data_IF_829561196670
#
_entry.id   IF_829561196670
#
_cell.length_a   1.000
_cell.length_b   1.000
_cell.length_c   1.000
_cell.angle_alpha   90.00
_cell.angle_beta   90.00
_cell.angle_gamma   90.00
#
_symmetry.space_group_name_H-M   'P 1'
#
loop_
_entity.id
_entity.type
_entity.pdbx_description
1 polymer ?
#
# COMPACT_ATOMS: atom_id res chain seq x y z
N UNK A 1 -3.96 24.19 31.30
CA UNK A 1 -2.83 23.19 30.72
C UNK A 1 -2.88 23.41 29.05
N UNK A 2 -2.12 23.30 28.65
CA UNK A 2 -1.51 23.82 27.41
C UNK A 2 -2.25 22.61 26.53
N UNK A 3 -3.14 23.00 25.23
CA UNK A 3 -2.91 21.53 23.91
C UNK A 3 -2.00 21.10 23.60
N UNK A 4 -0.61 21.79 23.62
CA UNK A 4 0.62 20.99 23.17
C UNK A 4 0.94 20.08 23.68
N UNK A 5 1.11 20.07 25.41
CA UNK A 5 1.37 18.96 26.09
C UNK A 5 0.12 17.82 26.06
N UNK A 6 -1.17 17.97 26.01
CA UNK A 6 -2.32 17.15 25.80
C UNK A 6 -2.21 16.67 24.58
N UNK A 7 -1.49 16.90 23.46
CA UNK A 7 -1.32 16.32 21.79
C UNK A 7 0.12 15.55 22.15
N UNK A 8 1.15 16.07 22.69
CA UNK A 8 2.03 15.06 22.70
C UNK A 8 1.74 13.54 23.37
N UNK A 9 0.47 13.84 24.52
CA UNK A 9 0.37 12.79 25.47
C UNK A 9 -0.53 11.78 24.76
N UNK A 10 -1.70 12.51 24.11
CA UNK A 10 -1.98 12.18 22.72
C UNK A 10 -1.86 11.09 21.56
N UNK A 11 -0.29 11.40 21.22
CA UNK A 11 0.68 10.90 20.34
C UNK A 11 1.29 10.01 20.41
N UNK A 12 1.43 9.97 21.91
CA UNK A 12 2.45 8.74 22.59
C UNK A 12 1.58 7.96 22.91
N UNK A 13 0.24 7.57 22.84
CA UNK A 13 -1.20 6.47 22.80
C UNK A 13 -0.81 5.47 21.88
N UNK A 14 0.46 4.28 21.93
CA UNK A 14 0.56 3.91 20.50
C UNK A 14 -0.10 3.26 19.67
N UNK A 15 -1.45 2.69 20.46
CA UNK A 15 -2.46 2.51 19.57
C UNK A 15 -2.91 2.95 18.17
N UNK A 16 -2.72 4.66 18.39
CA UNK A 16 -3.80 5.31 17.22
C UNK A 16 -1.80 5.44 16.25
N UNK A 17 -0.41 5.49 16.52
CA UNK A 17 0.24 5.65 16.12
C UNK A 17 0.72 4.51 15.13
N UNK A 18 0.78 3.46 16.22
CA UNK A 18 0.91 1.80 14.91
C UNK A 18 -0.30 1.68 13.99
N UNK A 19 -1.49 1.74 14.39
CA UNK A 19 -2.69 1.79 13.40
C UNK A 19 -2.32 2.89 12.11
N UNK A 20 -1.82 3.48 12.44
CA UNK A 20 -1.48 4.81 11.43
C UNK A 20 -0.76 4.44 10.56
N UNK A 21 0.49 3.81 11.11
CA UNK A 21 1.70 3.68 10.68
C UNK A 21 1.60 1.97 9.60
N UNK A 22 0.33 1.22 9.78
CA UNK A 22 -0.05 0.14 9.29
C UNK A 22 -0.51 0.43 8.37
N UNK A 23 -1.73 1.47 8.01
CA UNK A 23 -2.59 2.10 7.20
C UNK A 23 -1.71 2.76 6.20
N UNK A 24 -0.85 3.35 6.41
CA UNK A 24 0.43 3.85 5.70
C UNK A 24 1.28 2.79 4.56
N UNK A 25 1.26 1.78 5.48
CA UNK A 25 2.25 1.22 4.53
C UNK A 25 1.72 0.16 3.70
N UNK A 26 0.41 -0.70 4.62
CA UNK A 26 -0.68 -0.54 3.43
C UNK A 26 -1.22 -0.23 1.67
N UNK A 27 -1.17 0.31 2.11
CA UNK A 27 -1.49 1.87 0.84
C UNK A 27 -0.31 1.72 0.24
N UNK A 28 0.61 2.31 0.75
CA UNK A 28 2.07 2.20 0.13
C UNK A 28 2.37 0.87 -0.63
N UNK A 29 2.11 -0.53 -0.05
CA UNK A 29 2.42 -1.63 -0.36
C UNK A 29 1.58 -2.29 -1.37
N UNK A 30 0.78 -1.64 -1.63
CA UNK A 30 -0.51 -2.05 -2.32
C UNK A 30 0.31 -1.83 -3.81
N UNK A 31 0.52 -0.73 -3.77
CA UNK A 31 1.17 -0.33 -5.09
C UNK A 31 2.46 -0.94 -5.78
N UNK A 32 3.33 -1.17 -4.50
CA UNK A 32 4.20 -2.21 -5.10
C UNK A 32 3.97 -3.66 -5.73
N UNK A 33 2.39 -4.15 -4.62
CA UNK A 33 2.34 -5.56 -4.83
C UNK A 33 1.74 -5.86 -6.83
N UNK A 34 0.68 -4.38 -6.94
CA UNK A 34 0.62 -4.02 -7.83
C UNK A 34 1.57 -3.66 -9.29
N UNK A 35 2.27 -3.22 -8.97
CA UNK A 35 3.96 -3.47 -9.84
C UNK A 35 4.35 -4.25 -10.18
N UNK A 36 4.99 -4.95 -9.18
CA UNK A 36 5.44 -6.49 -9.01
C UNK A 36 4.57 -7.55 -10.00
N UNK A 37 2.99 -8.04 -10.02
CA UNK A 37 2.26 -8.30 -10.58
C UNK A 37 2.06 -7.73 -12.21
N UNK A 38 1.85 -6.49 -11.96
CA UNK A 38 1.69 -6.20 -13.42
C UNK A 38 3.30 -6.34 -14.62
N UNK A 39 4.23 -6.30 -13.92
CA UNK A 39 5.59 -5.96 -14.18
C UNK A 39 6.18 -7.12 -14.66
N UNK A 40 6.07 -8.26 -13.33
CA UNK A 40 6.98 -9.20 -13.14
C UNK A 40 6.01 -10.35 -13.98
N UNK A 41 4.86 -10.26 -12.90
CA UNK A 41 4.00 -12.00 -13.03
C UNK A 41 3.35 -11.81 -14.58
N UNK A 42 2.21 -10.94 -14.68
CA UNK A 42 1.53 -10.95 -16.33
C UNK A 42 2.23 -11.31 -17.52
N UNK A 43 3.60 -10.97 -17.75
CA UNK A 43 4.40 -11.24 -18.89
C UNK A 43 4.49 -12.40 -19.23
N UNK A 44 4.95 -12.94 -18.05
CA UNK A 44 5.04 -15.02 -18.10
C UNK A 44 3.28 -15.39 -17.99
N UNK A 45 2.61 -15.09 -17.56
CA UNK A 45 1.00 -15.42 -17.43
C UNK A 45 0.08 -15.11 -18.34
N UNK A 46 0.12 -13.63 -18.93
CA UNK A 46 -0.94 -13.38 -20.15
C UNK A 46 -0.46 -14.39 -21.82
N UNK A 47 0.47 -15.26 -21.60
CA UNK A 47 0.26 -16.21 -22.67
C UNK A 47 -0.24 -17.18 -22.43
N UNK A 48 -0.17 -18.01 -20.90
CA UNK A 48 -0.87 -19.24 -20.27
C UNK A 48 -2.56 -19.27 -20.10
N UNK A 49 -2.94 -18.06 -19.95
CA UNK A 49 -4.32 -17.96 -19.63
C UNK A 49 -5.25 -17.32 -21.18
N UNK A 50 -4.82 -17.10 -22.69
CA UNK A 50 -5.21 -16.90 -23.34
C UNK A 50 -5.45 -15.34 -23.82
N UNK A 51 -4.05 -14.88 -23.70
CA UNK A 51 -3.54 -13.27 -24.28
C UNK A 51 -4.94 -12.42 -24.08
N UNK A 52 -5.02 -12.30 -22.19
CA UNK A 52 -5.25 -11.45 -21.87
C UNK A 52 -3.60 -9.93 -21.74
N UNK A 53 -3.36 -9.10 -22.81
CA UNK A 53 -2.57 -8.49 -23.13
C UNK A 53 -3.24 -7.17 -22.28
N UNK A 54 -3.40 -7.12 -21.06
CA UNK A 54 -3.43 -5.88 -20.75
C UNK A 54 -2.40 -4.75 -20.73
N UNK A 55 -1.25 -4.76 -21.59
CA UNK A 55 -0.37 -4.02 -21.85
C UNK A 55 -1.02 -2.92 -23.81
N UNK A 56 -2.08 -3.61 -23.60
CA UNK A 56 -2.78 -3.05 -24.98
C UNK A 56 -4.35 -2.19 -24.54
N UNK A 57 -4.90 -1.80 -23.15
CA UNK A 57 -5.90 -0.90 -22.72
C UNK A 57 -4.69 0.49 -21.92
N UNK A 58 -3.68 1.34 -22.05
CA UNK A 58 -3.24 2.45 -22.22
C UNK A 58 -3.71 3.43 -23.50
#
# INVERSE_FOLDING_TARGET
MSMGTEFEKFSIKGNSVDMAIGIVIGVAFGKIVSSFVNDVVMPPIGPLIGGADFNKLA
#
